data_IF_097045711760
#
_entry.id   IF_097045711760
#
_cell.length_a   1.000
_cell.length_b   1.000
_cell.length_c   1.000
_cell.angle_alpha   90.00
_cell.angle_beta   90.00
_cell.angle_gamma   90.00
#
_symmetry.space_group_name_H-M   'P 1'
#
loop_
_entity.id
_entity.type
_entity.pdbx_description
1 polymer ?
#
# COMPACT_ATOMS: atom_id res chain seq x y z
N UNK A 1 -25.87 6.42 -37.94
CA UNK A 1 -25.16 7.69 -38.02
C UNK A 1 -26.13 8.50 -36.70
N UNK A 2 -25.36 8.19 -35.62
CA UNK A 2 -26.36 9.09 -34.36
C UNK A 2 -25.55 10.39 -34.60
N UNK A 3 -26.99 11.44 -34.39
CA UNK A 3 -26.73 12.70 -34.42
C UNK A 3 -26.11 13.29 -33.31
N UNK A 4 -25.32 14.45 -33.28
CA UNK A 4 -24.73 15.33 -32.62
C UNK A 4 -25.09 16.73 -32.35
N UNK A 5 -26.40 16.60 -31.87
CA UNK A 5 -27.50 17.09 -31.39
C UNK A 5 -27.85 16.25 -29.72
N UNK A 6 -27.58 14.85 -29.64
CA UNK A 6 -27.93 13.72 -28.49
C UNK A 6 -26.46 13.91 -27.63
N UNK A 7 -25.38 14.63 -28.27
CA UNK A 7 -23.81 14.84 -27.20
C UNK A 7 -24.15 15.79 -26.26
N UNK A 8 -25.60 16.60 -26.54
CA UNK A 8 -25.63 18.03 -25.35
C UNK A 8 -26.51 17.69 -24.42
N UNK A 9 -27.25 16.37 -24.30
CA UNK A 9 -28.20 16.49 -23.59
C UNK A 9 -27.48 15.12 -22.54
N UNK A 10 -26.27 14.70 -22.74
CA UNK A 10 -25.33 13.85 -22.00
C UNK A 10 -25.18 14.47 -20.64
N UNK A 11 -25.08 13.97 -19.27
CA UNK A 11 -24.50 14.44 -18.49
C UNK A 11 -23.28 15.07 -18.61
N UNK A 12 -23.12 16.31 -17.92
CA UNK A 12 -21.99 16.86 -17.66
C UNK A 12 -20.57 15.42 -17.87
N UNK A 13 -19.65 16.24 -18.48
CA UNK A 13 -18.60 14.55 -17.95
C UNK A 13 -18.43 14.59 -16.49
N UNK A 14 -17.62 13.48 -16.03
CA UNK A 14 -17.46 12.95 -14.78
C UNK A 14 -16.97 13.51 -13.78
N UNK A 15 -16.40 15.11 -14.42
CA UNK A 15 -16.01 16.00 -13.98
C UNK A 15 -16.24 16.54 -12.60
N UNK A 16 -17.41 16.25 -12.28
CA UNK A 16 -18.01 16.83 -10.81
C UNK A 16 -17.46 15.88 -9.98
N UNK A 17 -16.62 16.08 -9.59
CA UNK A 17 -15.25 15.58 -8.69
C UNK A 17 -15.91 14.50 -7.65
N UNK A 18 -15.81 13.41 -7.96
CA UNK A 18 -16.39 12.25 -7.32
C UNK A 18 -15.56 12.87 -5.66
N UNK A 19 -16.54 12.80 -4.90
CA UNK A 19 -16.18 13.44 -3.51
C UNK A 19 -14.95 12.19 -2.96
N UNK A 20 -14.39 12.81 -1.74
CA UNK A 20 -13.12 12.05 -1.41
C UNK A 20 -13.57 10.78 -0.78
N UNK A 21 -14.36 11.42 -0.14
CA UNK A 21 -15.51 10.27 0.59
C UNK A 21 -15.75 8.91 -0.62
N UNK A 22 -16.38 9.24 -1.44
CA UNK A 22 -16.64 8.29 -2.61
C UNK A 22 -15.53 7.58 -2.80
N UNK A 23 -14.54 8.32 -3.39
CA UNK A 23 -13.92 7.16 -3.77
C UNK A 23 -12.89 6.89 -2.99
N UNK A 24 -12.77 7.05 -1.59
CA UNK A 24 -12.40 6.02 -0.28
C UNK A 24 -13.38 5.12 -0.45
N UNK A 25 -14.70 5.13 -0.35
CA UNK A 25 -15.19 3.91 -0.34
C UNK A 25 -15.01 3.11 -1.75
N UNK A 26 -14.88 3.29 -3.04
CA UNK A 26 -15.04 2.81 -4.06
C UNK A 26 -13.35 1.99 -3.84
N UNK A 27 -11.99 3.03 -3.68
CA UNK A 27 -10.94 2.27 -2.87
C UNK A 27 -11.04 0.61 -1.92
N UNK A 28 -11.87 0.59 -1.31
CA UNK A 28 -11.84 -0.16 0.05
C UNK A 28 -12.95 -1.09 -0.51
N UNK A 29 -13.55 -0.90 -1.77
CA UNK A 29 -15.08 -1.63 -2.00
C UNK A 29 -13.51 -2.73 -3.39
N UNK A 30 -12.95 -1.90 -3.94
CA UNK A 30 -11.89 -2.62 -4.78
C UNK A 30 -10.97 -3.44 -4.57
N UNK A 31 -10.37 -2.82 -3.23
CA UNK A 31 -9.46 -2.97 -2.33
C UNK A 31 -9.96 -4.77 -1.89
N UNK A 32 -11.29 -4.91 -1.38
CA UNK A 32 -11.91 -6.38 -0.62
C UNK A 32 -12.29 -7.28 -2.38
N UNK A 33 -12.03 -6.39 -3.56
CA UNK A 33 -12.28 -7.55 -4.55
C UNK A 33 -10.75 -7.88 -5.14
N UNK A 34 -9.44 -7.63 -4.41
CA UNK A 34 -8.80 -7.90 -5.52
C UNK A 34 -8.10 -7.72 -6.70
N UNK A 35 -9.28 -6.35 -6.82
CA UNK A 35 -8.99 -5.90 -8.53
C UNK A 35 -8.19 -4.76 -8.81
N UNK A 36 -6.66 -4.85 -8.88
CA UNK A 36 -5.71 -4.00 -9.19
C UNK A 36 -6.14 -2.76 -10.67
N UNK A 37 -6.56 -3.22 -11.06
CA UNK A 37 -7.21 -2.64 -11.89
C UNK A 37 -7.67 -1.31 -11.97
N UNK A 38 -9.27 -2.44 -11.22
CA UNK A 38 -9.95 -0.91 -10.61
C UNK A 38 -9.50 -0.63 -9.86
N UNK A 39 -8.97 -0.36 -9.18
CA UNK A 39 -7.87 0.51 -8.02
C UNK A 39 -7.25 1.34 -8.14
N UNK A 40 -6.34 0.89 -9.65
CA UNK A 40 -5.27 1.48 -9.98
C UNK A 40 -6.29 2.77 -10.97
N UNK A 41 -7.62 2.94 -11.51
CA UNK A 41 -8.33 3.37 -12.00
C UNK A 41 -9.33 4.46 -11.15
N UNK A 42 -9.36 4.08 -9.58
CA UNK A 42 -9.93 5.07 -8.45
C UNK A 42 -8.70 6.16 -8.06
N UNK A 43 -7.34 5.16 -8.62
CA UNK A 43 -6.17 6.17 -8.17
C UNK A 43 -5.91 7.33 -9.00
N UNK A 44 -6.31 7.41 -10.38
CA UNK A 44 -5.90 8.48 -11.03
C UNK A 44 -7.33 9.37 -10.84
N UNK A 45 -8.69 9.36 -10.45
CA UNK A 45 -9.46 10.49 -10.23
C UNK A 45 -9.31 10.89 -8.67
N UNK A 46 -8.03 10.73 -8.12
CA UNK A 46 -8.09 11.70 -6.57
C UNK A 46 -6.95 12.33 -7.59
N UNK A 47 -7.77 13.39 -6.83
CA UNK A 47 -7.03 15.00 -6.73
C UNK A 47 -5.78 15.00 -5.48
N UNK A 48 -6.05 13.94 -4.35
CA UNK A 48 -4.79 14.32 -3.50
C UNK A 48 -5.27 12.67 -3.02
N UNK A 49 -3.63 11.89 -2.85
CA UNK A 49 -3.15 10.48 -2.85
C UNK A 49 -3.06 10.91 -1.18
N UNK A 50 -3.16 10.37 -0.19
CA UNK A 50 -2.88 10.07 1.46
C UNK A 50 -1.89 9.10 1.24
N UNK A 51 -0.56 8.97 1.91
CA UNK A 51 0.68 8.09 2.08
C UNK A 51 -0.13 6.66 2.26
N UNK A 52 -1.29 6.38 2.97
CA UNK A 52 -2.07 5.33 3.86
C UNK A 52 -2.44 4.64 2.23
N UNK A 53 -3.50 5.74 1.54
CA UNK A 53 -3.76 5.12 0.13
C UNK A 53 -3.14 4.56 -0.68
N UNK A 54 -1.75 5.55 -1.01
CA UNK A 54 -0.44 4.91 -1.92
C UNK A 54 -0.27 3.54 -1.33
N UNK A 55 0.04 3.19 -0.19
CA UNK A 55 0.34 1.82 0.48
C UNK A 55 -0.73 0.39 -0.01
N UNK A 56 -1.68 1.30 0.33
CA UNK A 56 -2.98 0.48 -0.07
C UNK A 56 -3.10 -0.19 -1.42
N UNK A 57 -3.08 1.00 -2.68
CA UNK A 57 -3.02 0.58 -3.86
C UNK A 57 -1.47 -0.17 -4.41
N UNK A 58 -0.41 0.24 -3.61
CA UNK A 58 1.19 -0.45 -4.14
C UNK A 58 0.59 -2.15 -3.61
N UNK A 59 0.01 -2.11 -2.82
CA UNK A 59 0.01 -3.57 -2.02
C UNK A 59 -0.91 -4.50 -3.07
N UNK A 60 -2.02 -3.49 -3.19
CA UNK A 60 -3.13 -4.58 -4.15
C UNK A 60 -2.56 -4.70 -6.10
N UNK A 61 -1.50 -4.00 -5.85
CA UNK A 61 -0.79 -3.75 -7.13
C UNK A 61 0.56 -5.23 -7.17
N UNK A 62 0.85 -5.64 -5.94
CA UNK A 62 1.90 -6.27 -5.54
C UNK A 62 3.02 -5.36 -6.48
N UNK A 63 3.07 -4.22 -6.86
CA UNK A 63 4.36 -3.41 -6.38
C UNK A 63 4.92 -3.37 -5.00
N UNK A 64 5.76 -4.28 -4.70
CA UNK A 64 6.08 -4.54 -3.03
C UNK A 64 7.63 -3.25 -2.82
N UNK A 65 8.29 -2.48 -4.32
CA UNK A 65 9.08 -1.53 -4.16
C UNK A 65 8.40 -0.31 -3.68
N UNK A 66 7.39 -0.03 -4.22
CA UNK A 66 6.90 1.35 -3.87
C UNK A 66 6.07 0.52 -2.85
N UNK A 67 5.47 0.00 -2.39
CA UNK A 67 5.34 -0.46 -0.94
C UNK A 67 6.20 0.07 0.26
N UNK A 68 7.32 -0.63 -0.07
CA UNK A 68 8.27 -0.10 0.97
C UNK A 68 8.98 0.91 0.90
N UNK A 69 9.08 1.75 -0.22
CA UNK A 69 9.11 3.03 -0.10
C UNK A 69 8.19 4.03 0.36
N UNK A 70 7.03 3.71 1.07
CA UNK A 70 5.75 4.40 1.63
C UNK A 70 6.42 3.80 2.91
N UNK A 71 6.10 2.78 3.34
CA UNK A 71 6.47 2.24 4.66
C UNK A 71 7.91 3.12 5.47
N UNK A 72 8.96 2.93 4.64
CA UNK A 72 10.13 4.13 4.84
C UNK A 72 9.30 5.83 5.75
N UNK A 73 8.96 5.86 4.80
CA UNK A 73 8.12 7.36 5.09
C UNK A 73 7.27 7.39 5.91
N UNK A 74 6.69 6.20 6.07
CA UNK A 74 5.60 6.46 7.57
C UNK A 74 6.27 6.04 8.41
N UNK A 75 7.58 5.58 8.36
CA UNK A 75 8.55 5.21 9.77
C UNK A 75 8.82 6.08 10.08
N UNK A 76 9.24 7.28 9.20
CA UNK A 76 9.54 8.39 9.47
C UNK A 76 8.89 9.38 10.30
N UNK A 77 7.67 9.42 9.67
CA UNK A 77 6.77 10.16 10.30
C UNK A 77 6.52 10.00 11.24
N UNK A 78 6.47 8.46 11.73
CA UNK A 78 5.67 7.69 12.83
C UNK A 78 6.32 6.54 13.29
N UNK A 79 7.48 6.50 14.11
CA UNK A 79 8.82 5.36 14.23
C UNK A 79 8.29 4.72 15.33
N UNK A 80 7.42 4.78 16.01
CA UNK A 80 6.78 3.87 17.25
C UNK A 80 5.77 2.89 17.03
N UNK A 81 5.15 2.99 15.46
CA UNK A 81 4.21 2.27 15.16
C UNK A 81 4.95 0.92 14.87
N UNK A 82 4.75 -0.32 15.59
CA UNK A 82 5.04 -1.54 15.59
C UNK A 82 4.65 -2.27 14.64
N UNK A 83 3.09 -1.72 13.92
CA UNK A 83 2.69 -2.29 12.79
C UNK A 83 3.45 -2.19 11.45
N UNK A 84 3.65 -1.00 11.18
CA UNK A 84 4.64 -0.50 9.83
C UNK A 84 6.44 -1.45 9.76
N UNK A 85 7.11 -2.01 10.97
CA UNK A 85 8.41 -2.29 11.30
C UNK A 85 7.42 -4.02 10.49
N UNK A 86 6.75 -4.52 10.74
CA UNK A 86 6.02 -5.91 10.17
C UNK A 86 5.32 -5.64 8.76
N UNK A 87 4.78 -4.59 8.33
CA UNK A 87 4.22 -4.50 6.88
C UNK A 87 5.46 -4.74 6.23
N UNK A 88 6.69 -3.57 6.58
CA UNK A 88 8.12 -3.24 5.98
C UNK A 88 8.56 -4.38 6.00
N UNK A 89 9.12 -5.34 6.73
CA UNK A 89 9.53 -6.77 7.33
C UNK A 89 8.91 -7.79 5.99
N UNK A 90 7.40 -7.85 5.74
CA UNK A 90 6.67 -8.59 4.80
C UNK A 90 7.00 -7.79 3.05
N UNK A 91 6.78 -6.53 3.11
CA UNK A 91 7.65 -6.01 1.54
C UNK A 91 9.51 -6.45 1.09
N UNK A 92 10.50 -6.60 2.47
CA UNK A 92 11.79 -6.97 1.78
C UNK A 92 11.52 -8.36 1.61
N UNK A 93 10.47 -9.32 2.27
CA UNK A 93 10.58 -10.51 2.42
C UNK A 93 10.21 -11.02 0.85
N UNK A 94 9.08 -10.27 0.07
CA UNK A 94 8.27 -10.11 -1.41
C UNK A 94 9.28 -9.81 -2.24
N UNK A 95 10.29 -8.78 -1.72
CA UNK A 95 11.23 -8.38 -2.77
C UNK A 95 12.49 -9.34 -2.95
N UNK A 96 12.53 -10.30 -2.18
CA UNK A 96 13.90 -10.99 -1.67
C UNK A 96 15.15 -10.06 -1.20
N UNK A 97 14.82 -9.35 -0.62
CA UNK A 97 15.90 -8.53 0.76
C UNK A 97 16.41 -9.30 1.87
N UNK A 98 16.47 -10.04 1.45
CA UNK A 98 16.73 -11.74 3.04
C UNK A 98 17.88 -10.53 3.31
N UNK A 99 19.04 -10.37 3.64
CA UNK A 99 19.66 -10.14 3.82
C UNK A 99 19.27 -8.42 5.10
N UNK A 100 18.96 -7.45 3.87
CA UNK A 100 17.76 -6.30 4.48
C UNK A 100 17.02 -6.76 5.85
N UNK A 101 16.36 -7.28 5.48
CA UNK A 101 15.13 -8.60 6.26
C UNK A 101 15.58 -8.50 7.87
N UNK A 102 16.82 -9.50 7.41
CA UNK A 102 17.49 -9.50 8.59
C UNK A 102 18.11 -8.73 9.74
N UNK A 103 18.99 -7.79 8.86
CA UNK A 103 19.16 -6.64 9.81
C UNK A 103 18.20 -5.64 10.86
N UNK A 104 17.51 -5.51 10.04
CA UNK A 104 16.08 -5.10 10.17
C UNK A 104 15.37 -5.53 11.80
N UNK A 105 15.29 -6.89 11.38
CA UNK A 105 14.25 -7.70 12.37
C UNK A 105 15.26 -7.60 13.57
N UNK A 106 16.55 -7.98 13.68
CA UNK A 106 17.61 -8.22 14.72
C UNK A 106 17.41 -6.28 15.23
N UNK A 107 17.09 -5.60 14.83
CA UNK A 107 17.05 -4.09 15.37
C UNK A 107 16.17 -3.85 15.73
N UNK A 108 14.69 -4.77 15.42
CA UNK A 108 13.22 -4.51 16.08
C UNK A 108 13.11 -5.26 17.09
N UNK A 109 14.36 -6.49 16.97
CA UNK A 109 14.09 -7.51 18.40
C UNK A 109 14.48 -6.43 19.74
N UNK A 110 15.76 -6.07 19.32
CA UNK A 110 16.73 -5.06 20.07
C UNK A 110 15.57 -4.04 20.65
N UNK A 111 14.60 -3.00 20.12
CA UNK A 111 13.68 -2.17 20.45
C UNK A 111 12.34 -2.57 21.23
N UNK A 112 11.85 -4.09 20.53
CA UNK A 112 10.65 -4.63 20.88
C UNK A 112 10.60 -5.77 21.76
N UNK A 113 11.31 -5.74 22.91
CA UNK A 113 11.49 -6.82 23.85
C UNK A 113 10.33 -7.82 23.70
N UNK A 114 9.05 -7.07 23.91
CA UNK A 114 7.81 -7.34 23.93
C UNK A 114 7.64 -8.52 22.68
N UNK A 115 8.04 -8.33 21.55
CA UNK A 115 7.50 -8.92 20.36
C UNK A 115 8.99 -9.67 19.58
N UNK A 116 9.48 -10.25 20.19
CA UNK A 116 10.37 -10.68 19.97
C UNK A 116 10.34 -12.13 18.96
N UNK A 117 9.21 -12.94 19.71
CA UNK A 117 8.71 -14.12 18.66
C UNK A 117 8.19 -13.92 17.61
N UNK A 118 7.87 -12.71 17.09
CA UNK A 118 6.54 -12.21 15.96
C UNK A 118 7.95 -11.78 15.30
N UNK A 119 8.78 -11.07 15.72
CA UNK A 119 10.21 -10.57 14.84
C UNK A 119 10.83 -11.94 14.34
N UNK A 120 10.91 -12.74 15.53
CA UNK A 120 12.29 -13.50 15.67
C UNK A 120 12.02 -14.59 14.22
N UNK A 121 10.56 -14.78 14.00
CA UNK A 121 9.69 -15.71 12.94
C UNK A 121 10.94 -15.03 11.33
N UNK A 122 10.79 -13.85 11.30
CA UNK A 122 11.46 -13.13 9.96
C UNK A 122 12.66 -13.51 9.85
N UNK A 123 13.58 -13.54 11.33
CA UNK A 123 14.70 -13.30 11.36
C UNK A 123 15.35 -14.58 11.00
N UNK A 124 14.64 -15.86 11.17
CA UNK A 124 14.83 -17.47 11.47
C UNK A 124 14.75 -17.64 9.91
N UNK A 125 13.77 -16.82 9.13
CA UNK A 125 13.19 -17.46 7.48
C UNK A 125 13.89 -16.61 7.12
N UNK A 126 14.86 -15.37 7.05
CA UNK A 126 16.18 -14.89 6.66
C UNK A 126 17.39 -15.54 6.49
N UNK A 127 17.27 -16.07 8.25
CA UNK A 127 18.78 -16.79 7.96
C UNK A 127 18.74 -18.69 7.20
N UNK A 128 17.38 -19.17 6.83
CA UNK A 128 17.45 -20.05 6.51
C UNK A 128 17.76 -20.21 4.60
N UNK A 129 17.04 -18.92 4.34
CA UNK A 129 17.21 -18.54 3.05
C UNK A 129 18.76 -17.35 2.52
N UNK A 130 19.76 -17.35 3.30
CA UNK A 130 20.72 -16.98 2.97
C UNK A 130 21.74 -18.19 3.00
#
# INVERSE_FOLDING_TARGET
KLDRRDLRSLPPPLDQRCSQETLRLLQRIYAGLDDADGLASVAKLRNETSLEERILDSEIAGDWTQALACYEQLLQERPGVMRNHFSMLRCLRNLGHIQTMLTHAEGCIARYPREVASFSAFGVEAAWRL
#
